data_IF_862559813668
#
_entry.id   IF_862559813668
#
_cell.length_a   1.000
_cell.length_b   1.000
_cell.length_c   1.000
_cell.angle_alpha   90.00
_cell.angle_beta   90.00
_cell.angle_gamma   90.00
#
_symmetry.space_group_name_H-M   'P 1'
#
loop_
_entity.id
_entity.type
_entity.pdbx_description
1 polymer ?
#
# COMPACT_ATOMS: atom_id res chain seq x y z
N UNK A 1 13.42 -17.24 6.44
CA UNK A 1 11.93 -17.27 5.82
C UNK A 1 11.34 -15.79 6.24
N UNK A 2 11.11 -15.78 8.03
CA UNK A 2 10.17 -14.52 8.40
C UNK A 2 10.54 -12.82 7.87
N UNK A 3 11.40 -12.90 7.75
CA UNK A 3 12.15 -11.63 7.28
C UNK A 3 11.61 -11.27 5.67
N UNK A 4 11.75 -12.29 5.03
CA UNK A 4 11.67 -12.18 3.48
C UNK A 4 9.61 -11.42 3.69
N UNK A 5 9.03 -12.46 4.40
CA UNK A 5 7.51 -12.41 4.37
C UNK A 5 7.57 -10.90 4.85
N UNK A 6 7.83 -10.38 6.01
CA UNK A 6 7.70 -9.13 6.19
C UNK A 6 8.53 -8.06 5.57
N UNK A 7 9.02 -8.13 4.91
CA UNK A 7 10.18 -7.57 3.62
C UNK A 7 8.56 -7.27 2.85
N UNK A 8 7.97 -8.29 2.18
CA UNK A 8 7.12 -8.41 1.08
C UNK A 8 5.77 -7.42 1.44
N UNK A 9 5.56 -7.60 3.06
CA UNK A 9 4.31 -7.15 3.82
C UNK A 9 4.26 -5.83 3.66
N UNK A 10 5.73 -5.15 4.13
CA UNK A 10 5.88 -4.03 3.94
C UNK A 10 6.21 -3.09 2.84
N UNK A 11 6.19 -3.79 1.55
CA UNK A 11 6.51 -3.26 0.31
C UNK A 11 5.26 -3.16 -0.17
N UNK A 12 4.12 -4.10 -0.11
CA UNK A 12 2.89 -4.32 0.11
C UNK A 12 2.10 -3.12 0.54
N UNK A 13 2.26 -2.69 2.01
CA UNK A 13 2.23 -1.41 2.52
C UNK A 13 2.67 -0.53 2.23
N UNK A 14 3.35 -0.13 1.56
CA UNK A 14 4.34 1.17 1.18
C UNK A 14 3.68 1.67 -0.19
N UNK A 15 3.98 0.75 -1.33
CA UNK A 15 2.90 0.63 -2.38
C UNK A 15 0.92 1.15 -2.05
N UNK A 16 0.59 0.88 -0.89
CA UNK A 16 -0.89 0.88 -1.17
C UNK A 16 -0.69 2.13 -0.32
N UNK A 17 0.09 3.01 0.58
CA UNK A 17 0.23 4.11 1.05
C UNK A 17 0.28 5.03 -0.06
N UNK A 18 1.43 4.78 -1.07
CA UNK A 18 1.54 5.16 -2.40
C UNK A 18 0.66 5.69 -2.74
N UNK A 19 -0.19 5.21 -3.66
CA UNK A 19 -1.16 4.91 -4.47
C UNK A 19 -2.45 5.48 -3.99
N UNK A 20 -2.46 5.78 -2.36
CA UNK A 20 -3.38 6.40 -1.55
C UNK A 20 -2.75 7.75 -1.69
N UNK A 21 -2.04 8.26 -1.53
CA UNK A 21 -1.17 9.60 -1.34
C UNK A 21 -1.17 10.13 -2.74
N UNK A 22 -1.32 9.24 -4.14
CA UNK A 22 -2.03 9.75 -5.13
C UNK A 22 -3.43 10.00 -5.61
N UNK A 23 -4.31 9.39 -4.83
CA UNK A 23 -5.63 9.68 -4.67
C UNK A 23 -6.04 10.50 -4.21
N UNK A 24 -5.64 10.83 -3.30
CA UNK A 24 -5.95 12.16 -2.58
C UNK A 24 -4.73 13.41 -3.47
N UNK A 25 -4.23 13.60 -4.48
CA UNK A 25 -3.33 14.39 -5.21
C UNK A 25 -2.44 14.63 -4.40
N UNK A 26 -2.22 14.49 -3.48
CA UNK A 26 -0.67 15.07 -2.72
C UNK A 26 0.62 14.54 -2.90
N UNK A 27 0.58 13.27 -3.44
CA UNK A 27 2.02 12.49 -5.02
C UNK A 27 1.33 13.17 -5.76
N UNK A 28 2.10 13.58 -7.05
CA UNK A 28 1.58 13.82 -8.33
C UNK A 28 3.03 13.11 -9.10
N UNK A 29 2.62 13.84 -10.59
CA UNK A 29 3.53 13.41 -11.61
C UNK A 29 3.40 11.75 -12.31
N UNK A 30 2.08 11.07 -12.13
CA UNK A 30 1.04 10.22 -12.88
C UNK A 30 0.41 10.93 -13.23
N UNK A 31 -0.87 9.64 -13.68
CA UNK A 31 -1.94 9.84 -14.45
C UNK A 31 -2.69 9.11 -13.74
N UNK A 32 -2.17 8.61 -12.28
CA UNK A 32 -3.10 8.09 -10.61
C UNK A 32 -3.44 9.26 -9.89
N UNK A 33 -2.92 10.34 -10.22
CA UNK A 33 -2.97 11.66 -9.27
C UNK A 33 -4.45 12.02 -8.97
N UNK A 34 -4.98 12.57 -7.85
CA UNK A 34 -6.33 13.04 -7.87
C UNK A 34 -7.35 12.41 -8.40
N UNK A 35 -7.46 10.96 -8.29
CA UNK A 35 -8.07 9.87 -9.12
C UNK A 35 -8.09 9.40 -7.98
N UNK A 36 -10.07 9.38 -7.39
CA UNK A 36 -10.17 8.73 -6.42
C UNK A 36 -10.43 6.73 -5.97
N UNK A 37 -10.37 6.43 -7.81
CA UNK A 37 -10.13 4.93 -7.88
C UNK A 37 -8.97 4.51 -6.92
N UNK A 38 -7.91 5.27 -6.89
CA UNK A 38 -6.30 4.74 -6.50
C UNK A 38 -6.17 5.09 -5.31
N UNK A 39 -6.93 5.95 -4.36
CA UNK A 39 -7.20 6.06 -3.12
C UNK A 39 -7.97 4.99 -2.67
N UNK A 40 -9.19 4.04 -3.39
CA UNK A 40 -9.33 2.85 -2.87
C UNK A 40 -8.69 2.22 -2.61
N UNK A 41 -7.90 1.48 -3.80
CA UNK A 41 -6.83 0.47 -4.36
C UNK A 41 -5.70 0.69 -3.12
N UNK A 42 -5.32 1.72 -3.07
CA UNK A 42 -4.38 1.80 -2.11
C UNK A 42 -4.35 1.63 -0.55
N UNK A 43 -5.74 2.04 -0.06
CA UNK A 43 -6.49 1.73 1.09
C UNK A 43 -6.78 0.14 1.11
N UNK A 44 -6.99 -0.49 0.24
CA UNK A 44 -6.75 -2.46 0.43
C UNK A 44 -5.87 -2.52 0.27
N UNK A 45 -4.71 -2.13 -0.32
CA UNK A 45 -3.44 -2.67 -0.72
C UNK A 45 -2.53 -2.42 0.78
N UNK A 46 -2.87 -1.51 1.32
CA UNK A 46 -2.33 -1.33 2.83
C UNK A 46 -2.90 -1.74 3.69
N UNK A 47 -4.52 -2.41 3.58
CA UNK A 47 -5.30 -3.23 4.70
C UNK A 47 -4.41 -5.01 4.40
N UNK A 48 -3.95 -5.18 3.50
CA UNK A 48 -3.54 -6.49 2.85
C UNK A 48 -1.90 -6.80 3.38
N UNK A 49 -1.25 -5.34 3.45
CA UNK A 49 0.41 -5.70 3.82
C UNK A 49 0.28 -5.86 5.58
N UNK A 50 -0.86 -5.00 5.98
CA UNK A 50 -0.99 -4.90 7.33
C UNK A 50 -1.40 -6.74 7.92
N UNK A 51 -2.25 -6.97 6.94
CA UNK A 51 -2.46 -8.42 7.59
C UNK A 51 -1.41 -9.57 7.13
N UNK A 52 -0.67 -9.30 6.08
CA UNK A 52 0.28 -9.89 5.65
C UNK A 52 2.00 -9.60 6.81
N UNK A 53 2.16 -8.71 7.71
CA UNK A 53 2.67 -8.17 8.67
C UNK A 53 2.22 -9.17 9.82
N UNK A 54 0.66 -9.03 9.91
CA UNK A 54 0.07 -9.45 11.44
C UNK A 54 0.38 -11.07 11.10
N UNK A 55 0.14 -11.82 10.30
CA UNK A 55 0.38 -13.36 9.40
C UNK A 55 1.78 -13.86 9.74
N UNK A 56 2.94 -12.81 8.91
CA UNK A 56 4.17 -12.94 9.33
C UNK A 56 4.93 -12.98 10.64
N UNK A 57 4.67 -12.22 11.41
CA UNK A 57 4.68 -12.12 12.29
C UNK A 57 3.94 -13.13 13.62
N UNK A 58 3.21 -13.95 13.37
CA UNK A 58 2.45 -15.07 13.75
C UNK A 58 3.59 -16.43 13.87
#
# INVERSE_FOLDING_TARGET
>A
MRLTKNLLALIVLAIGALWSLQGIGVVGGSFMTGQSQWLYIGLVAMLVGLAGLVWANR
#
